data_IF_083632332855
#
_entry.id   IF_083632332855
#
_cell.length_a   1.000
_cell.length_b   1.000
_cell.length_c   1.000
_cell.angle_alpha   90.00
_cell.angle_beta   90.00
_cell.angle_gamma   90.00
#
_symmetry.space_group_name_H-M   'P 1'
#
loop_
_entity.id
_entity.type
_entity.pdbx_description
1 polymer ?
#
# COMPACT_ATOMS: atom_id res chain seq x y z
N UNK A 1 -16.48 14.14 3.44
CA UNK A 1 -15.78 14.45 2.26
C UNK A 1 -14.44 14.02 2.40
N UNK A 2 -14.00 13.28 2.09
CA UNK A 2 -12.47 12.51 1.94
C UNK A 2 -11.44 13.71 1.69
N UNK A 3 -10.11 13.22 2.67
CA UNK A 3 -9.31 14.44 1.94
C UNK A 3 -7.91 13.31 1.53
N UNK A 4 -6.82 13.30 0.53
CA UNK A 4 -6.04 12.72 0.03
C UNK A 4 -5.38 12.65 1.44
N UNK A 5 -4.41 11.46 1.74
CA UNK A 5 -3.65 10.93 2.59
C UNK A 5 -2.43 10.38 2.39
N UNK A 6 -1.44 9.98 3.24
CA UNK A 6 -0.51 9.07 2.99
C UNK A 6 -0.98 8.15 3.56
N UNK A 7 -0.45 7.16 2.93
CA UNK A 7 -0.81 5.70 3.55
C UNK A 7 0.68 4.34 3.37
N UNK A 8 0.78 3.86 4.43
CA UNK A 8 1.95 2.81 4.50
C UNK A 8 1.01 1.45 4.72
N UNK A 9 2.00 0.45 4.28
CA UNK A 9 0.88 -0.67 4.29
C UNK A 9 1.96 -1.42 4.17
N UNK A 10 2.02 -2.84 5.19
CA UNK A 10 3.05 -3.68 5.20
C UNK A 10 2.47 -4.81 4.69
N UNK A 11 3.36 -5.63 4.33
CA UNK A 11 2.39 -7.58 3.64
C UNK A 11 3.89 -8.25 4.04
N UNK A 12 3.43 -9.37 4.01
CA UNK A 12 4.64 -10.08 3.96
C UNK A 12 5.19 -11.10 2.54
N UNK A 13 6.66 -10.98 2.31
CA UNK A 13 7.29 -10.89 1.66
C UNK A 13 7.90 -10.19 0.56
N UNK A 14 8.34 -10.40 -0.48
CA UNK A 14 9.30 -9.22 -1.07
C UNK A 14 7.98 -9.66 -2.26
N UNK A 15 7.87 -8.13 -2.89
CA UNK A 15 7.18 -7.71 -4.40
C UNK A 15 8.36 -7.73 -5.62
N UNK A 16 7.98 -8.56 -6.58
CA UNK A 16 9.05 -8.27 -7.99
C UNK A 16 8.65 -6.74 -8.44
N UNK A 17 9.52 -5.94 -9.41
CA UNK A 17 8.89 -4.86 -10.05
C UNK A 17 8.07 -4.89 -11.24
N UNK A 18 7.46 -6.00 -11.62
CA UNK A 18 6.23 -6.37 -12.28
C UNK A 18 4.84 -5.95 -11.79
N UNK A 19 5.16 -5.50 -10.19
CA UNK A 19 3.85 -5.56 -9.64
C UNK A 19 3.73 -3.63 -9.64
N UNK A 20 4.37 -3.01 -10.06
CA UNK A 20 4.84 -1.76 -9.96
C UNK A 20 3.47 -1.41 -10.72
N UNK A 21 2.69 -1.99 -11.58
CA UNK A 21 2.22 -1.31 -12.59
C UNK A 21 0.72 -2.11 -11.86
N UNK A 22 0.78 -3.04 -11.21
CA UNK A 22 -0.60 -3.30 -10.51
C UNK A 22 -0.65 -2.36 -9.31
N UNK A 23 0.24 -1.86 -8.46
CA UNK A 23 0.01 -0.94 -7.27
C UNK A 23 0.24 0.39 -7.80
N UNK A 24 0.06 1.42 -9.42
CA UNK A 24 0.37 2.21 -9.97
C UNK A 24 0.19 3.41 -8.95
N UNK A 25 1.09 3.85 -9.04
CA UNK A 25 0.96 5.50 -8.36
C UNK A 25 1.33 5.60 -6.35
N UNK A 26 2.12 4.18 -5.87
CA UNK A 26 2.27 3.62 -4.96
C UNK A 26 4.10 3.28 -4.69
N UNK A 27 4.55 3.69 -4.16
CA UNK A 27 6.21 3.34 -4.06
C UNK A 27 6.16 1.77 -3.33
N UNK A 28 6.86 0.90 -3.83
CA UNK A 28 6.82 -0.60 -3.53
C UNK A 28 8.24 -0.49 -3.02
N UNK A 29 8.93 -0.73 -1.29
CA UNK A 29 10.40 -1.17 -0.96
C UNK A 29 9.73 -2.09 -0.19
N UNK A 30 10.80 -2.68 -0.86
CA UNK A 30 10.94 -4.98 -0.29
C UNK A 30 12.22 -4.33 1.12
N UNK A 31 11.66 -4.90 2.29
CA UNK A 31 12.50 -4.16 3.98
C UNK A 31 13.49 -5.73 3.89
N UNK A 32 14.18 -5.44 4.83
CA UNK A 32 15.26 -6.11 5.29
C UNK A 32 14.92 -7.20 5.77
N UNK A 33 13.39 -7.13 6.66
CA UNK A 33 13.14 -7.93 7.27
C UNK A 33 12.40 -9.32 6.41
N UNK A 34 12.21 -9.17 5.25
CA UNK A 34 11.40 -9.58 4.18
C UNK A 34 9.47 -9.71 4.15
N UNK A 35 9.63 -8.55 4.55
CA UNK A 35 8.64 -7.92 4.34
C UNK A 35 8.35 -6.91 3.12
N UNK A 36 7.19 -6.23 2.70
CA UNK A 36 7.31 -4.86 1.29
C UNK A 36 6.29 -4.17 2.02
N UNK A 37 6.59 -2.33 2.09
CA UNK A 37 6.00 -1.15 2.28
C UNK A 37 5.35 -0.45 1.00
N UNK A 38 4.57 -0.46 0.97
CA UNK A 38 3.66 0.09 -0.19
C UNK A 38 3.25 1.43 0.10
N UNK A 39 3.18 2.67 -0.21
CA UNK A 39 3.13 3.60 0.37
C UNK A 39 3.02 4.34 -0.93
N UNK A 40 2.22 5.56 -0.67
CA UNK A 40 1.42 6.94 -1.41
C UNK A 40 0.62 7.22 -0.94
N UNK A 41 0.15 8.38 -1.83
CA UNK A 41 -1.18 9.40 -1.29
C UNK A 41 -2.29 8.49 -1.82
N UNK A 42 -3.26 8.52 -1.43
CA UNK A 42 -4.33 7.74 -1.85
C UNK A 42 -5.83 8.88 -1.45
N UNK A 43 -6.55 9.04 -2.70
CA UNK A 43 -7.14 9.79 -2.58
C UNK A 43 -8.59 10.16 -1.82
N UNK A 44 -8.62 9.33 -1.28
CA UNK A 44 -9.93 8.67 -0.82
C UNK A 44 -9.82 7.17 -0.11
N UNK A 45 -11.09 7.26 0.97
CA UNK A 45 -11.02 5.99 1.28
C UNK A 45 -11.25 4.50 0.41
N UNK A 46 -12.29 5.11 -0.45
CA UNK A 46 -12.57 3.85 -1.55
C UNK A 46 -11.34 3.32 -2.33
N UNK A 47 -10.18 4.48 -2.76
CA UNK A 47 -9.09 4.14 -3.26
C UNK A 47 -8.07 3.36 -2.25
N UNK A 48 -8.22 2.94 -1.18
CA UNK A 48 -7.59 2.20 0.16
C UNK A 48 -8.64 1.02 0.27
N UNK A 49 -9.45 0.89 -0.38
CA UNK A 49 -10.19 -0.16 -0.09
C UNK A 49 -10.03 -0.80 -1.59
N UNK A 50 -10.12 -0.20 -2.56
CA UNK A 50 -9.53 -0.88 -3.61
C UNK A 50 -7.94 -1.51 -3.97
N UNK A 51 -7.23 -0.61 -2.98
CA UNK A 51 -6.09 -1.09 -2.85
C UNK A 51 -5.89 -2.48 -2.20
N UNK A 52 -6.52 -2.48 -1.44
CA UNK A 52 -6.47 -3.58 0.32
C UNK A 52 -7.06 -4.85 -1.18
N UNK A 53 -7.89 -4.89 -1.83
CA UNK A 53 -8.33 -5.76 -2.40
C UNK A 53 -7.73 -6.45 -3.13
N UNK A 54 -7.20 -5.40 -4.30
CA UNK A 54 -5.96 -5.66 -5.01
C UNK A 54 -4.45 -7.17 -3.84
N UNK A 55 -4.78 -6.26 -2.75
CA UNK A 55 -3.66 -6.89 -1.96
C UNK A 55 -4.16 -8.71 -1.56
N UNK A 56 -5.59 -8.87 -1.64
CA UNK A 56 -6.21 -10.06 -1.14
C UNK A 56 -5.99 -11.25 -2.40
N UNK A 57 -6.18 -9.89 -3.37
CA UNK A 57 -6.41 -11.09 -4.71
C UNK A 57 -4.95 -11.29 -4.89
N UNK A 58 -4.04 -11.17 -4.62
CA UNK A 58 -2.74 -11.44 -4.92
C UNK A 58 -2.26 -12.26 -3.49
N UNK A 59 -2.69 -12.77 -2.77
CA UNK A 59 -3.05 -13.62 -1.25
C UNK A 59 -1.52 -13.10 -0.68
N UNK A 60 -1.55 -11.94 -0.84
CA UNK A 60 -0.61 -11.46 0.43
C UNK A 60 -1.21 -11.67 1.36
N UNK A 61 -0.74 -11.60 2.78
CA UNK A 61 -0.40 -11.72 4.05
C UNK A 61 -0.27 -10.29 4.79
N UNK A 62 -1.48 -9.27 4.83
CA UNK A 62 -1.34 -7.76 5.39
C UNK A 62 -0.72 -7.79 6.32
N UNK A 63 -0.24 -7.39 6.84
CA UNK A 63 0.60 -6.90 7.98
C UNK A 63 -0.19 -5.82 8.38
N UNK A 64 -0.09 -4.58 8.21
CA UNK A 64 -0.84 -3.23 9.22
C UNK A 64 -0.79 -2.47 7.34
N UNK A 65 -1.67 -1.26 8.02
CA UNK A 65 -2.23 -0.45 7.48
C UNK A 65 -1.91 1.04 7.95
N UNK A 66 -0.73 2.32 7.84
CA UNK A 66 -1.24 3.04 8.65
C UNK A 66 -1.19 3.90 8.00
N UNK A 67 -2.13 4.97 8.28
CA UNK A 67 -2.56 6.73 7.66
C UNK A 67 -1.71 7.45 8.38
N UNK A 68 -0.88 8.59 7.52
CA UNK A 68 -0.56 10.03 8.05
C UNK A 68 -1.20 10.88 7.12
N UNK A 69 -1.76 11.72 8.08
CA UNK A 69 -2.30 12.93 7.87
C UNK A 69 -0.72 13.92 7.57
N UNK A 70 -1.18 14.69 5.66
CA UNK A 70 0.03 15.46 5.54
C UNK A 70 -0.11 17.19 6.06
N UNK A 71 -0.81 17.23 7.02
CA UNK A 71 -0.74 18.08 7.42
C UNK A 71 -0.28 18.17 9.21
N UNK A 72 0.58 18.13 9.69
CA UNK A 72 0.42 17.53 10.51
C UNK A 72 0.04 18.35 11.42
#
# INVERSE_FOLDING_TARGET
>A
MDTPSFYEIRVEGHLTDRWKEWFEGLAIRNDSDGKTTLSGMLSDQAALFGLLNKIQALNLVLISVSRSSPKD
#
